data_IF_012377249775
#
_entry.id   IF_012377249775
#
_cell.length_a   1.000
_cell.length_b   1.000
_cell.length_c   1.000
_cell.angle_alpha   90.00
_cell.angle_beta   90.00
_cell.angle_gamma   90.00
#
_symmetry.space_group_name_H-M   'P 1'
#
loop_
_entity.id
_entity.type
_entity.pdbx_description
1 polymer ?
#
# COMPACT_ATOMS: atom_id res chain seq x y z
N UNK A 1 33.71 11.97 -27.07
CA UNK A 1 33.60 12.06 -25.76
C UNK A 1 32.05 12.27 -25.84
N UNK A 2 31.20 12.09 -26.82
CA UNK A 2 29.63 12.79 -26.54
C UNK A 2 28.73 10.93 -26.26
N UNK A 3 29.45 10.00 -26.33
CA UNK A 3 28.75 8.69 -25.91
C UNK A 3 28.11 8.35 -24.50
N UNK A 4 28.98 9.04 -23.67
CA UNK A 4 28.93 8.89 -21.64
C UNK A 4 27.95 10.10 -21.52
N UNK A 5 27.31 10.85 -22.46
CA UNK A 5 26.31 12.16 -21.65
C UNK A 5 24.61 11.50 -22.76
N UNK A 6 25.02 10.91 -23.97
CA UNK A 6 23.89 10.36 -24.19
C UNK A 6 23.13 9.20 -23.12
N UNK A 7 24.35 8.40 -23.10
CA UNK A 7 23.46 7.34 -22.19
C UNK A 7 23.46 7.58 -20.79
N UNK A 8 23.29 8.39 -19.79
CA UNK A 8 23.15 9.40 -18.94
C UNK A 8 21.68 9.93 -19.12
N UNK A 9 21.73 10.17 -20.16
CA UNK A 9 19.99 11.21 -20.63
C UNK A 9 19.52 10.46 -20.37
N UNK A 10 18.98 9.25 -21.68
CA UNK A 10 18.38 7.96 -21.54
C UNK A 10 18.43 7.15 -20.62
N UNK A 11 19.27 6.85 -19.56
CA UNK A 11 18.92 6.37 -18.21
C UNK A 11 18.08 7.40 -17.47
N UNK A 12 18.82 8.48 -17.06
CA UNK A 12 17.85 9.31 -16.24
C UNK A 12 16.01 9.59 -16.84
N UNK A 13 16.12 9.52 -18.37
CA UNK A 13 14.78 10.31 -18.83
C UNK A 13 13.40 8.82 -18.39
N UNK A 14 14.01 7.75 -18.55
CA UNK A 14 13.79 6.04 -18.41
C UNK A 14 12.98 5.93 -16.85
N UNK A 15 14.29 6.57 -15.87
CA UNK A 15 13.69 6.30 -14.13
C UNK A 15 12.65 7.67 -13.93
N UNK A 16 12.39 8.71 -14.79
CA UNK A 16 11.83 9.75 -14.71
C UNK A 16 10.56 9.30 -14.88
N UNK A 17 10.33 8.65 -16.24
CA UNK A 17 8.88 8.32 -16.81
C UNK A 17 8.16 7.12 -15.88
N UNK A 18 9.15 5.69 -15.39
CA UNK A 18 8.83 5.37 -14.31
C UNK A 18 8.42 5.79 -12.59
N UNK A 19 9.11 7.10 -12.40
CA UNK A 19 9.00 7.02 -11.34
C UNK A 19 7.29 8.42 -11.51
N UNK A 20 6.64 8.54 -12.86
CA UNK A 20 5.81 9.49 -12.49
C UNK A 20 4.59 8.57 -12.90
N UNK A 21 4.66 7.59 -13.59
CA UNK A 21 3.91 6.18 -13.80
C UNK A 21 3.81 4.97 -12.72
N UNK A 22 4.68 4.99 -11.43
CA UNK A 22 4.54 4.81 -10.38
C UNK A 22 3.98 6.09 -9.26
N UNK A 23 3.67 6.89 -9.74
CA UNK A 23 3.24 8.07 -8.76
C UNK A 23 1.45 8.30 -8.71
N UNK A 24 1.62 8.13 -10.33
CA UNK A 24 -0.18 8.27 -11.07
C UNK A 24 -0.76 6.79 -10.55
N UNK A 25 -0.06 5.56 -10.41
CA UNK A 25 -0.48 4.42 -10.16
C UNK A 25 -0.90 4.56 -8.35
N UNK A 26 -0.30 4.86 -7.51
CA UNK A 26 0.01 5.04 -6.61
C UNK A 26 -1.74 6.20 -5.89
N UNK A 27 -1.56 7.16 -6.66
CA UNK A 27 -2.70 8.53 -6.52
C UNK A 27 -4.05 7.77 -6.96
N UNK A 28 -4.32 7.01 -7.89
CA UNK A 28 -4.89 5.77 -8.62
C UNK A 28 -5.52 4.94 -6.49
N UNK A 29 -4.78 4.51 -6.78
CA UNK A 29 -4.85 3.22 -5.72
C UNK A 29 -5.36 3.94 -4.10
N UNK A 30 -4.54 4.96 -3.63
CA UNK A 30 -5.08 6.03 -2.40
C UNK A 30 -6.98 6.31 -3.23
N UNK A 31 -6.95 6.89 -4.53
CA UNK A 31 -8.49 7.30 -4.93
C UNK A 31 -9.25 6.19 -4.71
N UNK A 32 -8.87 4.71 -4.87
CA UNK A 32 -9.60 3.79 -4.81
C UNK A 32 -9.45 3.06 -3.61
N UNK A 33 -9.36 3.39 -2.36
CA UNK A 33 -9.36 3.37 -0.83
C UNK A 33 -10.59 3.33 -0.78
N UNK A 34 -11.64 2.56 -0.26
CA UNK A 34 -12.59 2.89 0.15
C UNK A 34 -12.93 2.20 1.39
N UNK A 35 -13.03 3.55 2.40
CA UNK A 35 -12.99 3.43 3.77
C UNK A 35 -14.15 2.61 4.46
N UNK A 36 -13.89 2.30 5.37
CA UNK A 36 -14.55 0.68 5.93
C UNK A 36 -14.84 -0.49 5.44
N UNK A 37 -13.31 -0.70 4.51
CA UNK A 37 -13.48 -2.31 3.98
C UNK A 37 -11.69 -2.68 4.49
N UNK A 38 -11.99 -3.66 4.13
CA UNK A 38 -10.70 -4.71 5.02
C UNK A 38 -9.58 -4.61 3.22
N UNK A 39 -8.75 -4.41 3.84
CA UNK A 39 -7.50 -4.78 3.51
C UNK A 39 -6.01 -5.60 3.52
N UNK A 40 -5.24 -6.19 3.09
CA UNK A 40 -4.01 -6.97 3.22
C UNK A 40 -2.92 -6.04 3.03
N UNK A 41 -2.19 -6.07 4.27
CA UNK A 41 -0.84 -4.98 4.46
C UNK A 41 0.20 -6.31 4.28
N UNK A 42 1.41 -5.20 3.57
CA UNK A 42 2.43 -6.63 3.38
C UNK A 42 3.82 -5.92 3.96
N UNK A 43 4.36 -5.80 4.76
CA UNK A 43 5.57 -4.99 4.73
C UNK A 43 6.77 -6.48 4.45
N UNK A 44 7.71 -5.76 4.35
CA UNK A 44 9.09 -6.39 3.60
C UNK A 44 9.36 -7.92 4.27
N UNK A 45 9.38 -7.99 5.14
CA UNK A 45 9.74 -9.24 5.92
C UNK A 45 8.58 -10.07 6.93
N UNK A 46 7.35 -9.23 7.18
CA UNK A 46 6.35 -9.64 8.15
C UNK A 46 5.21 -10.60 7.57
N UNK A 47 4.55 -11.25 8.93
CA UNK A 47 3.33 -12.05 8.06
C UNK A 47 2.27 -11.06 7.52
N UNK A 48 1.21 -11.28 6.66
CA UNK A 48 0.53 -10.49 6.55
C UNK A 48 -0.51 -10.11 7.12
N UNK A 49 -1.12 -8.75 7.46
CA UNK A 49 -2.02 -8.60 8.30
C UNK A 49 -2.88 -7.94 7.74
N UNK A 50 -4.28 -8.08 8.22
CA UNK A 50 -5.71 -7.56 7.59
C UNK A 50 -5.94 -6.45 8.81
N UNK A 51 -6.16 -5.59 7.95
CA UNK A 51 -6.84 -4.39 8.64
C UNK A 51 -8.27 -3.37 7.77
N UNK A 52 -8.50 -3.25 8.60
CA UNK A 52 -10.23 -2.21 8.32
C UNK A 52 -9.43 -0.61 8.36
N UNK A 53 -9.85 -0.21 6.87
CA UNK A 53 -9.30 1.40 6.69
C UNK A 53 -10.54 2.13 7.45
N UNK A 54 -10.02 3.08 8.30
CA UNK A 54 -10.95 3.72 9.11
C UNK A 54 -10.80 5.41 8.77
N UNK A 55 -9.44 5.88 7.95
CA UNK A 55 -9.47 7.20 7.46
C UNK A 55 -8.37 7.30 6.21
N UNK A 56 -8.75 7.80 5.92
CA UNK A 56 -7.33 8.27 4.70
C UNK A 56 -6.90 9.78 4.83
N UNK A 57 -5.28 10.00 4.84
CA UNK A 57 -4.92 11.48 4.87
C UNK A 57 -3.70 11.63 3.93
N UNK A 58 -3.59 11.97 2.95
CA UNK A 58 -2.79 11.77 1.34
C UNK A 58 -2.28 10.34 1.77
N UNK A 59 -1.17 9.97 1.85
CA UNK A 59 0.09 8.80 1.37
C UNK A 59 -0.71 7.84 2.61
N UNK A 60 -1.11 8.48 3.42
CA UNK A 60 -1.46 7.30 4.69
C UNK A 60 -2.47 6.83 4.74
N UNK A 61 -2.94 5.70 4.98
CA UNK A 61 -4.30 5.11 5.88
C UNK A 61 -4.10 4.75 6.74
N UNK A 62 -5.23 4.94 8.00
CA UNK A 62 -5.43 4.75 9.11
C UNK A 62 -5.80 3.68 8.91
N UNK A 63 -5.64 2.36 9.45
CA UNK A 63 -6.00 0.96 9.50
C UNK A 63 -6.31 0.45 11.13
N UNK A 64 -6.97 -0.32 11.31
CA UNK A 64 -7.59 -1.00 12.39
C UNK A 64 -7.37 -2.30 12.29
N UNK A 65 -5.93 -3.24 12.97
CA UNK A 65 -5.59 -4.00 12.30
C UNK A 65 -6.71 -5.60 13.40
N UNK A 66 -6.69 -6.40 12.76
CA UNK A 66 -7.47 -7.49 13.49
C UNK A 66 -5.92 -8.68 13.62
N UNK A 67 -6.43 -9.33 14.72
CA UNK A 67 -5.63 -9.97 15.57
C UNK A 67 -5.21 -11.61 14.53
N UNK A 68 -4.32 -12.27 14.43
CA UNK A 68 -3.98 -13.54 13.49
C UNK A 68 -4.53 -14.40 15.31
N UNK A 69 -5.83 -15.37 15.21
CA UNK A 69 -6.12 -16.40 15.95
C UNK A 69 -5.55 -18.01 15.66
N UNK A 70 -5.68 -18.70 15.64
CA UNK A 70 -5.22 -19.87 16.02
C UNK A 70 -5.79 -20.80 14.41
N UNK A 71 -6.02 -19.82 13.53
CA UNK A 71 -6.98 -20.29 12.34
C UNK A 71 -8.06 -18.93 11.65
N UNK A 72 -8.06 -17.99 12.34
CA UNK A 72 -9.44 -17.07 12.08
C UNK A 72 -8.83 -15.92 12.45
N UNK A 73 -8.45 -14.61 11.91
CA UNK A 73 -8.57 -13.51 12.01
C UNK A 73 -10.09 -12.90 13.12
N UNK A 74 -9.46 -12.32 13.75
CA UNK A 74 -10.48 -11.17 14.96
C UNK A 74 -10.30 -10.05 15.43
N UNK A 75 -11.48 -9.33 15.71
CA UNK A 75 -11.17 -8.66 16.28
C UNK A 75 -10.46 -7.81 17.85
N UNK A 76 -9.53 -7.21 17.98
CA UNK A 76 -8.60 -7.36 19.41
C UNK A 76 -10.15 -6.65 20.24
N UNK A 77 -9.50 -6.99 21.37
CA UNK A 77 -10.19 -6.54 22.96
C UNK A 77 -9.75 -4.84 22.71
N UNK A 78 -8.17 -4.86 22.10
CA UNK A 78 -7.97 -3.18 21.92
C UNK A 78 -7.65 -3.00 20.87
N UNK A 79 -8.22 -1.51 20.29
CA UNK A 79 -8.05 -1.55 19.23
C UNK A 79 -6.40 -1.42 18.75
N UNK A 80 -6.28 -2.09 17.60
CA UNK A 80 -4.74 -1.44 17.02
C UNK A 80 -5.05 -0.74 15.80
N UNK A 81 -4.65 0.31 15.76
CA UNK A 81 -5.02 1.27 15.10
C UNK A 81 -3.62 1.82 14.65
N UNK A 82 -3.23 1.71 13.32
CA UNK A 82 -1.82 2.15 12.66
C UNK A 82 -1.75 2.86 11.53
N UNK A 83 -1.34 3.99 11.38
CA UNK A 83 -0.92 4.35 10.05
C UNK A 83 -0.04 3.96 9.25
N UNK A 84 -0.83 3.32 8.33
CA UNK A 84 -0.10 2.78 7.09
C UNK A 84 -0.09 3.93 5.65
N UNK A 85 1.40 3.61 5.02
CA UNK A 85 1.60 3.75 3.79
C UNK A 85 0.89 3.38 2.73
N UNK A 86 0.38 3.97 2.10
CA UNK A 86 -0.30 3.72 1.02
C UNK A 86 0.29 2.22 0.23
N UNK A 87 1.52 2.65 -0.16
CA UNK A 87 2.37 1.34 -0.86
C UNK A 87 2.24 0.03 -0.25
N UNK A 88 2.08 -0.05 1.04
CA UNK A 88 2.17 -1.17 1.69
C UNK A 88 0.79 -2.03 1.63
N UNK A 89 -0.28 -1.40 1.34
CA UNK A 89 -1.57 -2.02 1.14
C UNK A 89 -2.15 -2.83 -0.57
N UNK A 90 -2.56 -3.40 -0.25
CA UNK A 90 -2.52 -4.58 -1.03
C UNK A 90 -3.85 -4.80 -1.53
N UNK A 91 -4.77 -4.55 -3.01
CA UNK A 91 -6.03 -4.54 -3.54
C UNK A 91 -6.53 -5.76 -4.03
N UNK A 92 -6.14 -6.73 -3.27
CA UNK A 92 -6.97 -8.28 -3.30
C UNK A 92 -8.00 -8.18 -2.57
N UNK A 93 -9.11 -7.65 -3.03
CA UNK A 93 -10.97 -7.71 -2.58
C UNK A 93 -10.15 -8.95 -1.93
N UNK A 94 -10.77 -8.93 -0.85
CA UNK A 94 -10.98 -10.19 0.10
C UNK A 94 -12.24 -10.73 0.28
N UNK A 95 -12.82 -11.36 -0.88
CA UNK A 95 -13.92 -12.01 -1.33
C UNK A 95 -14.35 -13.00 0.26
N UNK A 96 -14.82 -12.69 1.29
CA UNK A 96 -15.08 -13.61 2.37
C UNK A 96 -16.61 -14.31 1.68
N UNK A 97 -16.28 -15.03 1.54
CA UNK A 97 -17.99 -16.58 0.82
C UNK A 97 -18.60 -16.69 1.95
#
# INVERSE_FOLDING_TARGET
MESFAENLHDDQVNKNTQLDDAKSLLEIIHKNILLHSYYAVYYDNDPVYIGKAINSEDDMIEMKFLEKGAGNFRWSKRDKIEKIDVKYIHFYMVLYP
#
